data_IF_732043403071
#
_entry.id   IF_732043403071
#
_cell.length_a   1.000
_cell.length_b   1.000
_cell.length_c   1.000
_cell.angle_alpha   90.00
_cell.angle_beta   90.00
_cell.angle_gamma   90.00
#
_symmetry.space_group_name_H-M   'P 1'
#
loop_
_entity.id
_entity.type
_entity.pdbx_description
1 polymer ?
#
# COMPACT_ATOMS: atom_id res chain seq x y z
N UNK A 1 -12.18 -2.75 9.57
CA UNK A 1 -11.60 -1.43 8.15
C UNK A 1 -11.36 -0.41 9.23
N UNK A 2 -12.07 0.25 9.73
CA UNK A 2 -11.78 0.88 11.21
C UNK A 2 -9.90 0.88 12.23
N UNK A 3 -10.13 -0.52 12.56
CA UNK A 3 -8.83 -1.10 13.11
C UNK A 3 -7.77 -1.32 12.21
N UNK A 4 -7.55 -1.55 10.86
CA UNK A 4 -6.60 -2.32 10.24
C UNK A 4 -5.72 -0.62 9.43
N UNK A 5 -6.90 0.38 9.28
CA UNK A 5 -6.32 1.57 8.79
C UNK A 5 -5.99 2.29 9.93
N UNK A 6 -6.43 2.29 11.31
CA UNK A 6 -5.89 2.76 12.65
C UNK A 6 -4.60 2.43 12.60
N UNK A 7 -4.70 0.98 12.73
CA UNK A 7 -3.03 0.42 12.54
C UNK A 7 -1.67 0.72 11.74
N UNK A 8 -2.56 0.96 10.52
CA UNK A 8 -1.56 1.27 9.30
C UNK A 8 -1.38 3.02 9.53
N UNK A 9 -2.12 3.48 10.09
CA UNK A 9 -1.87 5.28 10.59
C UNK A 9 -1.17 5.14 11.48
N UNK A 10 -1.01 3.99 12.64
CA UNK A 10 -0.45 4.36 13.70
C UNK A 10 1.23 3.45 13.35
N UNK A 11 1.26 2.30 12.66
CA UNK A 11 2.56 2.40 12.26
C UNK A 11 3.67 3.51 11.66
N UNK A 12 2.76 3.92 10.55
CA UNK A 12 3.30 5.16 9.45
C UNK A 12 3.70 6.32 10.99
N UNK A 13 2.58 6.83 11.66
CA UNK A 13 3.06 7.40 12.29
C UNK A 13 4.15 7.12 13.29
N UNK A 14 4.53 6.28 13.86
CA UNK A 14 5.61 5.09 14.82
C UNK A 14 6.79 5.28 13.45
N UNK A 15 6.62 5.05 12.71
CA UNK A 15 7.95 5.06 11.88
C UNK A 15 8.66 6.71 11.76
N UNK A 16 7.64 7.63 11.46
CA UNK A 16 7.53 8.91 10.63
C UNK A 16 8.33 9.68 12.43
N UNK A 17 8.30 9.30 13.14
CA UNK A 17 8.63 9.35 14.72
C UNK A 17 9.84 9.08 14.82
N UNK A 18 10.25 7.89 14.14
CA UNK A 18 11.75 6.94 14.16
C UNK A 18 12.59 8.17 13.27
N UNK A 19 11.64 8.95 11.90
CA UNK A 19 12.82 9.51 11.25
C UNK A 19 12.90 10.54 11.19
N UNK A 20 12.19 10.96 12.40
CA UNK A 20 12.35 12.43 12.80
C UNK A 20 13.13 12.35 13.93
N UNK A 21 13.43 11.42 14.89
CA UNK A 21 14.39 10.90 16.26
C UNK A 21 15.86 11.02 15.04
N UNK A 22 16.00 10.74 14.11
CA UNK A 22 17.35 10.08 13.65
C UNK A 22 17.51 11.35 12.50
N UNK A 23 16.73 12.29 12.24
CA UNK A 23 17.18 13.71 11.36
C UNK A 23 17.35 13.34 10.23
N UNK A 24 16.81 12.73 9.38
CA UNK A 24 17.07 11.86 8.11
C UNK A 24 16.39 13.05 7.33
N UNK A 25 17.36 13.04 6.26
CA UNK A 25 17.42 14.46 5.19
C UNK A 25 17.38 13.62 4.21
N UNK A 26 16.67 14.49 2.95
CA UNK A 26 16.41 13.55 1.50
C UNK A 26 17.85 13.28 1.15
N UNK A 27 19.23 14.58 1.61
CA UNK A 27 20.31 14.07 1.07
C UNK A 27 20.76 12.65 1.58
N UNK A 28 20.51 11.93 2.81
CA UNK A 28 20.79 11.05 3.08
C UNK A 28 20.16 9.67 2.64
N UNK A 29 19.73 9.93 1.84
CA UNK A 29 19.03 8.91 0.43
C UNK A 29 20.06 8.94 -0.57
N UNK A 30 20.70 8.12 -0.71
CA UNK A 30 20.94 8.00 -2.10
C UNK A 30 20.30 7.75 -3.28
N UNK A 31 20.12 8.18 -4.45
CA UNK A 31 19.09 8.57 -5.58
C UNK A 31 17.65 8.09 -5.46
N UNK A 32 17.28 9.20 -4.46
CA UNK A 32 15.98 9.42 -3.75
C UNK A 32 15.35 9.70 -5.06
N UNK A 33 15.90 10.26 -6.36
CA UNK A 33 14.76 10.20 -7.39
C UNK A 33 14.93 9.02 -8.15
N UNK A 34 15.43 8.03 -7.96
CA UNK A 34 15.18 7.25 -8.88
C UNK A 34 14.50 5.84 -7.89
N UNK A 35 14.57 6.05 -6.53
CA UNK A 35 13.49 5.53 -5.61
C UNK A 35 12.42 6.27 -6.10
N UNK A 36 11.72 7.18 -6.24
CA UNK A 36 10.79 8.11 -6.82
C UNK A 36 10.14 7.03 -7.66
N UNK A 37 11.01 6.94 -9.02
CA UNK A 37 10.70 6.65 -10.38
C UNK A 37 10.06 5.82 -9.78
N UNK A 38 11.10 4.62 -9.34
CA UNK A 38 10.69 3.25 -8.98
C UNK A 38 9.86 2.63 -8.16
N UNK A 39 9.25 3.74 -7.50
CA UNK A 39 7.47 3.81 -6.63
C UNK A 39 7.18 3.72 -7.27
N UNK A 40 6.52 4.75 -8.44
CA UNK A 40 5.76 5.17 -9.56
C UNK A 40 6.07 3.98 -10.60
N UNK A 41 6.98 2.95 -10.29
CA UNK A 41 6.58 2.31 -12.09
C UNK A 41 6.03 0.81 -11.31
N UNK A 42 6.52 0.56 -9.81
CA UNK A 42 5.70 -0.60 -9.19
C UNK A 42 4.91 -0.16 -8.70
N UNK A 43 4.56 1.14 -8.21
CA UNK A 43 2.67 0.93 -7.69
C UNK A 43 2.09 1.48 -8.85
N UNK A 44 2.15 1.69 -9.49
CA UNK A 44 1.22 1.49 -11.40
C UNK A 44 0.86 0.25 -11.63
N UNK A 45 2.10 -0.34 -11.86
CA UNK A 45 1.84 -2.41 -11.97
C UNK A 45 0.92 -2.98 -10.76
N UNK A 46 0.93 -2.81 -9.88
CA UNK A 46 0.44 -3.46 -8.82
C UNK A 46 -0.63 -3.13 -8.73
N UNK A 47 -1.10 -1.72 -8.99
CA UNK A 47 -2.69 -0.82 -9.20
C UNK A 47 -3.31 -1.16 -9.97
N UNK A 48 -2.68 -1.99 -11.01
CA UNK A 48 -3.45 -2.45 -12.79
C UNK A 48 -3.36 -3.55 -11.77
N UNK A 49 -2.36 -4.48 -11.15
CA UNK A 49 -2.84 -5.97 -11.08
C UNK A 49 -3.98 -6.31 -9.64
N UNK A 50 -4.02 -4.89 -8.74
CA UNK A 50 -5.01 -5.67 -7.77
C UNK A 50 -6.32 -4.96 -8.40
N UNK A 51 -6.34 -4.09 -9.80
CA UNK A 51 -7.66 -4.09 -10.28
C UNK A 51 -8.08 -4.54 -11.12
N UNK A 52 -6.98 -5.79 -12.18
CA UNK A 52 -7.70 -6.93 -12.76
C UNK A 52 -8.08 -8.07 -11.47
N UNK A 53 -7.56 -8.28 -10.56
CA UNK A 53 -7.87 -9.08 -9.24
C UNK A 53 -9.34 -8.54 -8.87
N UNK A 54 -9.95 -7.82 -8.50
CA UNK A 54 -11.00 -7.05 -8.27
C UNK A 54 -11.83 -7.27 -9.49
N UNK A 55 -11.80 -6.94 -11.25
CA UNK A 55 -12.79 -7.35 -12.32
C UNK A 55 -12.72 -9.06 -12.32
N UNK A 56 -11.72 -10.01 -11.88
CA UNK A 56 -12.05 -11.28 -11.62
C UNK A 56 -12.80 -11.37 -10.78
N UNK A 57 -12.82 -11.16 -9.57
CA UNK A 57 -13.37 -11.78 -8.57
C UNK A 57 -15.21 -12.05 -8.79
N UNK A 58 -15.71 -11.32 -9.63
CA UNK A 58 -17.10 -11.67 -9.72
C UNK A 58 -17.50 -12.40 -10.82
N UNK A 59 -16.00 -12.89 -11.93
CA UNK A 59 -16.17 -13.67 -12.88
C UNK A 59 -16.32 -15.37 -12.05
N UNK A 60 -15.54 -15.23 -11.25
CA UNK A 60 -15.56 -16.35 -10.38
C UNK A 60 -16.54 -16.67 -9.77
N UNK A 61 -17.57 -16.68 -9.63
CA UNK A 61 -18.45 -16.59 -8.21
C UNK A 61 -19.36 -18.07 -8.86
N UNK A 62 -19.23 -18.93 -9.36
CA UNK A 62 -19.35 -20.09 -9.40
C UNK A 62 -17.85 -21.30 -8.76
N UNK A 63 -17.30 -20.95 -8.56
CA UNK A 63 -15.93 -21.37 -8.42
C UNK A 63 -16.01 -21.70 -6.69
N UNK A 64 -16.45 -23.34 -6.16
CA UNK A 64 -15.79 -23.56 -5.27
C UNK A 64 -15.34 -22.76 -3.93
N UNK A 65 -14.32 -22.26 -4.02
CA UNK A 65 -13.34 -21.10 -3.04
C UNK A 65 -13.86 -19.78 -3.09
N UNK A 66 -14.88 -19.35 -3.81
CA UNK A 66 -15.45 -18.16 -4.06
C UNK A 66 -16.77 -17.74 -3.30
N UNK A 67 -17.09 -19.32 -3.53
CA UNK A 67 -18.32 -19.84 -2.72
C UNK A 67 -18.58 -19.63 -1.28
N UNK A 68 -17.54 -20.51 -0.73
CA UNK A 68 -16.77 -20.73 0.32
C UNK A 68 -16.11 -19.68 1.16
N UNK A 69 -15.45 -18.50 0.24
CA UNK A 69 -15.27 -17.16 0.81
C UNK A 69 -16.70 -16.41 0.82
N UNK A 70 -17.40 -16.21 0.03
CA UNK A 70 -18.65 -15.88 0.55
C UNK A 70 -19.57 -16.09 2.13
N UNK A 71 -19.67 -17.44 1.89
CA UNK A 71 -20.31 -17.87 3.42
C UNK A 71 -19.60 -17.16 4.71
N UNK A 72 -18.19 -17.71 4.82
CA UNK A 72 -17.46 -16.82 5.74
C UNK A 72 -17.11 -15.30 5.69
N UNK A 73 -17.76 -14.89 4.92
CA UNK A 73 -17.86 -13.36 4.79
C UNK A 73 -16.79 -12.77 4.43
N UNK A 74 -15.71 -13.26 3.80
CA UNK A 74 -14.04 -13.22 3.51
C UNK A 74 -14.56 -12.32 2.26
N UNK A 75 -15.24 -12.28 1.40
CA UNK A 75 -15.61 -11.94 0.52
C UNK A 75 -15.18 -10.12 0.00
N UNK A 76 -16.22 -9.97 0.58
CA UNK A 76 -16.42 -8.13 1.06
C UNK A 76 -14.79 -7.83 2.02
N UNK A 77 -14.35 -8.49 2.86
CA UNK A 77 -13.13 -8.14 3.66
C UNK A 77 -11.90 -8.08 2.45
N UNK A 78 -11.82 -9.12 1.37
CA UNK A 78 -10.56 -9.16 0.78
C UNK A 78 -11.00 -7.58 -0.33
N UNK A 79 -12.41 -8.01 -1.17
CA UNK A 79 -12.60 -6.71 -2.06
C UNK A 79 -12.40 -5.43 -1.45
N UNK A 80 -12.34 -5.09 -0.35
CA UNK A 80 -12.87 -3.81 0.50
C UNK A 80 -10.89 -3.53 0.90
N UNK A 81 -10.25 -4.51 1.31
CA UNK A 81 -9.04 -4.29 1.15
C UNK A 81 -8.10 -4.08 -0.04
N UNK A 82 -8.76 -5.13 -1.35
CA UNK A 82 -7.86 -4.64 -2.62
C UNK A 82 -8.45 -3.34 -2.88
N UNK A 83 -9.71 -2.76 -3.03
CA UNK A 83 -9.88 -0.98 -3.08
C UNK A 83 -8.88 0.08 -2.60
N UNK A 84 -8.72 -0.14 -1.42
CA UNK A 84 -7.95 0.42 0.04
C UNK A 84 -6.59 0.52 -0.65
N UNK A 85 -6.41 -0.59 -0.83
CA UNK A 85 -4.28 -1.11 -1.30
C UNK A 85 -4.45 -0.27 -2.97
N UNK A 86 -5.08 -0.31 -3.92
CA UNK A 86 -5.40 0.51 -5.03
C UNK A 86 -5.67 1.80 -4.86
N UNK A 87 -6.20 2.38 -3.84
CA UNK A 87 -6.38 4.13 -3.29
C UNK A 87 -5.19 4.62 -3.03
N UNK A 88 -4.24 4.53 -2.39
CA UNK A 88 -3.24 4.43 -1.41
C UNK A 88 -1.90 4.20 -2.27
N UNK A 89 -1.93 2.90 -3.29
CA UNK A 89 -0.84 2.90 -4.05
C UNK A 89 -1.07 4.32 -4.95
N UNK A 90 -2.12 4.11 -5.36
CA UNK A 90 -2.45 5.35 -6.71
C UNK A 90 -1.98 6.88 -5.56
N UNK A 91 -2.42 7.24 -4.49
CA UNK A 91 -1.83 8.55 -4.18
C UNK A 91 -0.11 8.61 -3.67
N UNK A 92 0.28 7.53 -3.75
CA UNK A 92 1.46 7.22 -3.25
C UNK A 92 2.27 7.66 -4.60
N UNK A 93 1.74 6.88 -5.96
CA UNK A 93 2.49 7.34 -7.48
C UNK A 93 1.75 8.88 -7.57
N UNK A 94 1.03 9.43 -6.69
CA UNK A 94 1.05 10.75 -7.53
C UNK A 94 1.41 11.66 -5.95
N UNK A 95 2.24 11.05 -4.77
CA UNK A 95 2.87 12.14 -3.99
C UNK A 95 4.40 11.95 -4.94
N UNK A 96 4.54 10.66 -4.96
CA UNK A 96 6.14 10.58 -5.95
C UNK A 96 6.34 11.04 -7.04
N UNK A 97 5.33 11.18 -7.85
CA UNK A 97 5.08 12.05 -9.10
C UNK A 97 5.56 13.58 -8.85
N UNK A 98 4.98 14.10 -7.80
CA UNK A 98 4.93 15.77 -7.49
C UNK A 98 6.33 15.58 -6.60
N UNK A 99 6.84 14.76 -6.35
CA UNK A 99 8.74 14.69 -6.01
C UNK A 99 9.34 15.09 -6.66
N UNK A 100 9.23 14.55 -8.00
CA UNK A 100 10.19 14.41 -9.16
C UNK A 100 10.23 15.94 -9.64
N UNK A 101 9.57 17.02 -9.42
CA UNK A 101 9.12 18.45 -9.95
C UNK A 101 10.35 19.34 -8.82
N UNK A 102 10.61 18.65 -7.62
CA UNK A 102 11.84 19.23 -6.19
C UNK A 102 12.98 19.12 -6.64
N UNK A 103 13.43 19.95 -6.26
CA UNK A 103 15.17 20.15 -6.48
C UNK A 103 15.67 19.25 -5.29
N UNK A 104 15.42 18.06 -5.32
CA UNK A 104 16.00 17.41 -4.26
C UNK A 104 17.32 17.07 -3.72
N UNK A 105 18.69 17.86 -4.57
CA UNK A 105 20.09 18.17 -4.14
C UNK A 105 20.28 19.02 -2.79
N UNK A 106 19.09 20.21 -2.72
CA UNK A 106 18.90 21.14 -1.64
C UNK A 106 18.14 20.46 -0.67
N UNK A 107 18.81 20.27 0.30
CA UNK A 107 18.33 20.54 2.45
C UNK A 107 17.12 21.76 2.26
N UNK A 108 15.93 21.73 2.34
CA UNK A 108 15.22 22.80 2.42
C UNK A 108 14.06 22.22 3.23
N UNK A 109 13.25 22.93 4.02
CA UNK A 109 12.04 23.14 4.91
C UNK A 109 11.05 22.24 4.07
N UNK A 110 10.87 22.43 3.06
CA UNK A 110 9.40 21.98 2.31
C UNK A 110 10.98 20.39 1.72
N UNK A 111 11.65 20.17 0.95
CA UNK A 111 12.13 18.76 0.75
C UNK A 111 11.99 18.04 1.99
N UNK A 112 12.62 18.51 3.40
CA UNK A 112 12.39 17.79 4.60
C UNK A 112 10.60 17.30 4.84
N UNK A 113 9.60 18.42 4.53
CA UNK A 113 8.46 17.61 4.69
C UNK A 113 7.61 17.28 3.82
N UNK A 114 8.43 17.41 2.67
CA UNK A 114 7.75 16.23 1.62
C UNK A 114 8.61 15.09 1.27
N UNK A 115 9.59 14.62 2.28
CA UNK A 115 10.21 13.02 2.81
C UNK A 115 9.33 12.16 3.76
N UNK A 116 8.78 13.28 4.86
CA UNK A 116 8.05 12.90 5.73
C UNK A 116 7.06 12.14 5.43
N UNK A 117 6.35 13.42 4.59
CA UNK A 117 5.06 12.87 3.79
C UNK A 117 4.93 11.84 2.92
N UNK A 118 6.03 11.40 2.36
CA UNK A 118 6.27 10.65 0.91
C UNK A 118 5.97 9.31 1.84
N UNK A 119 7.37 9.18 3.14
CA UNK A 119 7.47 8.07 3.76
C UNK A 119 6.23 7.84 4.74
N UNK A 120 5.57 8.20 5.34
CA UNK A 120 4.52 8.13 5.80
C UNK A 120 3.36 6.96 5.11
N UNK A 121 3.15 7.88 3.68
CA UNK A 121 2.64 7.28 2.60
C UNK A 121 3.07 5.82 1.86
N UNK A 122 4.24 5.98 1.84
CA UNK A 122 4.84 4.91 1.80
C UNK A 122 4.51 3.28 2.30
N UNK A 123 4.61 3.83 3.84
CA UNK A 123 4.88 2.26 4.68
C UNK A 123 3.51 1.87 4.88
N UNK A 124 2.31 2.66 4.27
CA UNK A 124 1.03 2.74 4.64
C UNK A 124 0.19 2.30 3.63
N UNK A 125 0.74 2.14 2.60
CA UNK A 125 0.43 1.34 1.35
C UNK A 125 1.19 0.08 0.84
N UNK A 126 2.44 -0.23 1.53
CA UNK A 126 2.71 -1.46 1.82
C UNK A 126 2.37 -2.14 2.34
N UNK A 127 2.12 -1.55 3.77
CA UNK A 127 1.29 -2.26 4.71
C UNK A 127 -0.16 -2.81 4.33
N UNK A 128 -0.44 -1.84 3.57
CA UNK A 128 -2.38 -1.90 3.11
C UNK A 128 -2.23 -3.58 1.95
N UNK A 129 -0.84 -3.06 0.86
CA UNK A 129 -1.09 -4.37 0.42
C UNK A 129 -0.65 -5.86 1.04
N UNK A 130 0.02 -5.36 2.56
CA UNK A 130 0.57 -6.36 2.95
C UNK A 130 -0.91 -7.19 3.33
N UNK A 131 -1.81 -6.83 3.70
CA UNK A 131 -2.83 -6.88 4.28
C UNK A 131 -3.87 -7.85 3.35
N UNK A 132 -3.47 -7.18 2.06
CA UNK A 132 -4.62 -8.08 1.09
C UNK A 132 -3.80 -9.53 0.82
N UNK A 133 -2.43 -9.41 0.85
CA UNK A 133 -1.90 -10.98 0.80
C UNK A 133 -2.17 -11.51 1.53
N UNK A 134 -2.05 -11.37 3.19
CA UNK A 134 -2.20 -12.04 4.45
C UNK A 134 -3.58 -12.92 4.56
N UNK A 135 -5.08 -11.59 4.35
CA UNK A 135 -6.15 -11.64 3.94
C UNK A 135 -6.37 -12.86 3.14
N UNK A 136 -5.80 -12.91 1.97
CA UNK A 136 -6.32 -13.46 0.80
C UNK A 136 -5.95 -15.16 1.43
N UNK A 137 -4.22 -15.04 1.71
CA UNK A 137 -3.54 -16.22 2.51
C UNK A 137 -4.68 -17.39 3.90
N UNK A 138 -4.45 -16.00 4.42
CA UNK A 138 -5.64 -16.83 5.09
C UNK A 138 -7.24 -17.43 4.88
N UNK A 139 -7.52 -16.49 4.41
CA UNK A 139 -9.29 -17.18 3.67
C UNK A 139 -8.70 -18.65 2.67
N UNK A 140 -7.60 -18.66 1.63
CA UNK A 140 -7.17 -20.01 0.73
C UNK A 140 -7.21 -21.41 1.88
N UNK A 141 -6.21 -20.79 3.18
CA UNK A 141 -5.91 -22.03 3.98
C UNK A 141 -7.05 -22.40 4.63
N UNK A 142 -8.04 -21.60 4.98
CA UNK A 142 -9.18 -22.08 5.39
C UNK A 142 -10.27 -23.08 5.00
N UNK A 143 -10.55 -22.59 3.66
CA UNK A 143 -11.23 -23.21 2.70
C UNK A 143 -10.50 -24.64 2.15
N UNK A 144 -8.97 -24.90 2.10
CA UNK A 144 -8.30 -25.93 2.04
C UNK A 144 -8.39 -27.06 3.06
N UNK A 145 -8.48 -26.73 4.16
CA UNK A 145 -8.69 -27.62 5.74
C UNK A 145 -9.87 -27.91 5.74
N UNK A 146 -11.22 -27.74 4.94
CA UNK A 146 -12.25 -28.26 4.93
C UNK A 146 -12.11 -29.41 3.93
N UNK A 147 -10.94 -30.19 3.45
CA UNK A 147 -10.79 -31.33 2.49
C UNK A 147 -10.65 -32.69 3.25
#
# INVERSE_FOLDING_TARGET
MKRTISIAIIIGLFIEVIVLYFRLEITDIPLFKDLLSATISMGSIAVGFLAAAITLMPSLEGNKFLSKLKQLGGYKKILNALLLAIALLFILCLISLVGLFFDLETVSTITSLFLYLWIFFFIVAIYSVSVVIVTFLFYLRLSADDY
#
